data_IF_411316778995
#
_entry.id   IF_411316778995
#
_cell.length_a   1.000
_cell.length_b   1.000
_cell.length_c   1.000
_cell.angle_alpha   90.00
_cell.angle_beta   90.00
_cell.angle_gamma   90.00
#
_symmetry.space_group_name_H-M   'P 1'
#
loop_
_entity.id
_entity.type
_entity.pdbx_description
1 polymer ?
#
# COMPACT_ATOMS: atom_id res chain seq x y z
N UNK A 1 -17.09 21.37 23.62
CA UNK A 1 -15.79 21.15 22.92
C UNK A 1 -16.56 19.73 22.13
N UNK A 2 -16.18 19.82 20.82
CA UNK A 2 -16.19 18.27 20.01
C UNK A 2 -15.43 16.87 20.91
N UNK A 3 -16.02 15.83 20.92
CA UNK A 3 -15.16 15.36 21.26
C UNK A 3 -14.29 14.64 19.82
N UNK A 4 -12.72 14.83 20.04
CA UNK A 4 -11.61 13.98 19.14
C UNK A 4 -12.12 12.87 18.93
N UNK A 5 -11.89 12.79 17.27
CA UNK A 5 -12.17 11.51 17.23
C UNK A 5 -11.10 10.06 17.62
N UNK A 6 -11.08 8.96 17.49
CA UNK A 6 -10.00 7.87 17.11
C UNK A 6 -9.97 7.81 15.65
N UNK A 7 -9.21 7.42 15.55
CA UNK A 7 -8.29 7.22 14.08
C UNK A 7 -7.68 5.99 13.72
N UNK A 8 -8.57 4.99 13.03
CA UNK A 8 -7.77 3.55 12.75
C UNK A 8 -7.30 3.78 11.22
N UNK A 9 -6.23 4.15 10.69
CA UNK A 9 -5.59 3.92 9.32
C UNK A 9 -5.27 2.32 9.41
N UNK A 10 -5.81 1.60 7.82
CA UNK A 10 -5.22 0.21 7.61
C UNK A 10 -5.32 0.32 6.10
N UNK A 11 -4.19 -0.32 6.31
CA UNK A 11 -3.36 -0.44 4.90
C UNK A 11 -3.42 -1.56 4.44
N UNK A 12 -3.72 -2.61 3.38
CA UNK A 12 -3.46 -3.39 2.59
C UNK A 12 -3.06 -3.87 1.58
N UNK A 13 -1.61 -4.01 1.76
CA UNK A 13 -0.50 -4.64 1.29
C UNK A 13 -0.87 -4.82 -0.59
N UNK A 14 -0.16 -3.75 -1.45
CA UNK A 14 -0.58 -4.19 -2.76
C UNK A 14 -1.91 -4.88 -3.67
N UNK A 15 -2.46 -4.13 -2.86
CA UNK A 15 -4.44 -4.06 -3.24
C UNK A 15 -4.72 -3.28 -4.15
N UNK A 16 -4.97 -3.70 -5.68
CA UNK A 16 -5.26 -3.27 -6.83
C UNK A 16 -6.87 -2.39 -6.17
N UNK A 17 -7.23 -1.04 -7.00
CA UNK A 17 -8.56 -0.91 -6.57
C UNK A 17 -9.13 -1.75 -7.86
N UNK A 18 -8.88 -1.90 -8.91
CA UNK A 18 -9.83 -2.72 -10.25
C UNK A 18 -10.32 -4.56 -9.57
N UNK A 19 -9.52 -4.99 -8.53
CA UNK A 19 -9.57 -6.45 -7.98
C UNK A 19 -10.04 -6.11 -7.13
N UNK A 20 -10.87 -4.96 -6.31
CA UNK A 20 -12.01 -4.59 -5.33
C UNK A 20 -13.50 -4.78 -5.79
N UNK A 21 -14.37 -5.63 -4.96
CA UNK A 21 -16.05 -5.33 -5.28
C UNK A 21 -16.67 -4.02 -5.19
N UNK A 22 -16.03 -2.90 -4.59
CA UNK A 22 -16.34 -1.35 -4.91
C UNK A 22 -15.95 -0.64 -6.01
N UNK A 23 -14.68 -0.96 -6.47
CA UNK A 23 -13.94 -1.03 -7.64
C UNK A 23 -14.23 -1.05 -8.86
N UNK A 24 -15.70 -2.45 -8.64
CA UNK A 24 -16.62 -3.02 -10.21
C UNK A 24 -15.81 -3.98 -10.25
N UNK A 25 -14.73 -4.63 -9.75
CA UNK A 25 -14.58 -6.42 -10.10
C UNK A 25 -15.77 -7.21 -10.15
N UNK A 26 -15.59 -7.61 -10.97
CA UNK A 26 -16.99 -8.73 -11.24
C UNK A 26 -16.96 -9.98 -10.11
N UNK A 27 -15.80 -10.07 -9.23
CA UNK A 27 -15.98 -11.25 -7.93
C UNK A 27 -15.67 -10.30 -6.77
N UNK A 28 -16.55 -11.19 -5.29
CA UNK A 28 -16.99 -10.57 -4.56
C UNK A 28 -15.28 -10.66 -3.17
N UNK A 29 -14.76 -9.99 -3.89
CA UNK A 29 -13.34 -9.96 -3.18
C UNK A 29 -13.25 -9.29 -1.72
N UNK A 30 -13.73 -8.13 -1.45
CA UNK A 30 -14.07 -7.38 -0.52
C UNK A 30 -15.71 -6.70 -0.49
N UNK A 31 -16.16 -7.32 0.38
CA UNK A 31 -17.44 -7.77 0.82
C UNK A 31 -18.12 -6.85 1.96
N UNK A 32 -16.78 -6.91 3.03
CA UNK A 32 -16.94 -6.21 4.10
C UNK A 32 -16.42 -4.43 3.85
N UNK A 33 -15.15 -4.63 3.52
CA UNK A 33 -14.89 -3.20 2.91
C UNK A 33 -15.73 -2.43 2.02
N UNK A 34 -16.68 -2.90 0.84
CA UNK A 34 -18.05 -1.78 0.47
C UNK A 34 -18.56 -2.58 1.27
N UNK A 35 -19.80 -3.02 2.06
CA UNK A 35 -20.48 -2.93 3.55
C UNK A 35 -19.91 -1.51 3.95
N UNK A 36 -18.51 -1.29 4.48
CA UNK A 36 -18.53 0.22 4.96
C UNK A 36 -18.85 1.06 4.34
N UNK A 37 -18.32 1.16 2.92
CA UNK A 37 -18.37 1.82 2.41
C UNK A 37 -19.80 2.51 1.76
N UNK A 38 -20.08 1.60 1.77
CA UNK A 38 -22.37 1.53 1.55
C UNK A 38 -22.94 2.17 2.72
N UNK A 39 -22.25 1.61 3.81
CA UNK A 39 -22.90 2.59 5.22
C UNK A 39 -23.37 4.16 5.42
N UNK A 40 -23.96 4.36 6.30
CA UNK A 40 -24.23 6.16 6.14
C UNK A 40 -23.16 7.28 6.48
N UNK A 41 -22.40 6.81 6.80
CA UNK A 41 -21.24 7.40 7.63
C UNK A 41 -20.14 7.13 6.82
N UNK A 42 -20.29 6.32 5.29
CA UNK A 42 -19.01 5.56 4.82
C UNK A 42 -19.00 6.26 3.31
N UNK A 43 -17.66 6.46 2.99
CA UNK A 43 -17.74 6.68 1.93
C UNK A 43 -16.46 5.92 0.85
N UNK A 44 -16.79 5.70 -0.61
CA UNK A 44 -15.44 5.22 -1.26
C UNK A 44 -15.59 6.24 -2.04
N UNK A 45 -13.96 6.67 -2.13
CA UNK A 45 -13.22 7.51 -3.08
C UNK A 45 -12.80 6.28 -4.63
N UNK A 46 -12.81 6.72 -5.68
CA UNK A 46 -12.79 5.83 -6.54
C UNK A 46 -11.23 6.07 -7.25
N UNK A 47 -10.74 7.46 -7.41
CA UNK A 47 -9.78 7.78 -7.76
C UNK A 47 -8.83 8.19 -7.06
N UNK A 48 -8.24 6.91 -6.07
CA UNK A 48 -6.96 7.38 -5.39
C UNK A 48 -6.18 6.40 -5.64
N UNK A 49 -4.92 7.50 -5.46
CA UNK A 49 -3.56 7.07 -6.11
C UNK A 49 -2.76 6.76 -5.31
N UNK A 50 -1.59 6.24 -5.17
CA UNK A 50 -0.34 6.06 -4.38
C UNK A 50 0.35 6.96 -4.93
N UNK A 51 1.75 7.07 -3.73
CA UNK A 51 2.46 8.03 -4.03
C UNK A 51 3.79 7.68 -4.54
N UNK A 52 4.13 6.20 -4.34
CA UNK A 52 4.94 5.44 -5.26
C UNK A 52 4.31 4.45 -5.67
N UNK A 53 5.33 3.25 -6.25
CA UNK A 53 5.23 2.30 -6.82
C UNK A 53 5.69 1.27 -5.84
N UNK A 54 5.94 1.01 -4.38
CA UNK A 54 6.39 0.23 -3.93
C UNK A 54 6.17 0.90 -2.34
N UNK A 55 6.08 -0.40 -1.38
CA UNK A 55 5.78 -0.26 0.21
C UNK A 55 6.66 1.23 0.80
N UNK A 56 7.74 1.14 0.48
CA UNK A 56 8.98 2.06 1.79
C UNK A 56 8.42 3.70 0.69
N UNK A 57 8.31 3.83 -0.18
CA UNK A 57 7.74 5.19 -0.83
C UNK A 57 6.72 5.28 -0.31
N UNK A 58 5.42 4.91 -0.44
CA UNK A 58 4.22 4.61 -0.21
C UNK A 58 3.99 5.36 1.15
N UNK A 59 4.29 4.25 2.06
CA UNK A 59 3.78 4.37 3.42
C UNK A 59 5.13 5.38 4.73
N UNK A 60 6.07 6.08 3.54
CA UNK A 60 6.77 7.38 4.12
C UNK A 60 5.68 8.65 3.51
N UNK A 61 5.24 8.33 2.45
CA UNK A 61 4.34 9.66 2.14
C UNK A 61 2.76 9.57 2.90
N UNK A 62 2.57 8.10 3.40
CA UNK A 62 1.54 8.66 3.86
C UNK A 62 1.53 8.84 5.44
N UNK A 63 3.23 8.00 6.00
CA UNK A 63 3.31 8.71 7.55
C UNK A 63 4.08 9.86 7.81
N UNK A 64 4.36 10.66 6.47
CA UNK A 64 4.58 12.24 6.65
C UNK A 64 3.53 13.26 6.02
N UNK A 65 2.51 12.71 5.56
CA UNK A 65 1.82 13.17 4.27
C UNK A 65 2.76 14.30 3.44
N UNK A 66 4.05 13.88 2.47
CA UNK A 66 4.51 14.30 1.88
C UNK A 66 4.90 13.35 0.24
N UNK A 67 5.38 13.96 -0.84
CA UNK A 67 5.80 13.39 -1.83
C UNK A 67 7.16 12.86 -1.57
N UNK A 68 7.08 11.29 -2.42
CA UNK A 68 8.77 10.78 -2.19
C UNK A 68 9.99 11.61 -2.70
N UNK A 69 9.54 12.66 -3.75
CA UNK A 69 10.60 13.40 -4.06
C UNK A 69 11.31 14.51 -2.57
N UNK A 70 10.30 14.70 -1.70
CA UNK A 70 10.45 15.46 -0.38
C UNK A 70 11.08 15.02 0.49
N UNK A 71 10.72 13.66 1.06
CA UNK A 71 11.14 12.73 2.32
C UNK A 71 12.09 12.14 2.00
N UNK A 72 12.30 11.65 0.24
CA UNK A 72 13.68 10.77 -0.07
C UNK A 72 13.49 9.25 0.32
N UNK A 73 12.97 8.91 1.22
CA UNK A 73 12.96 7.71 1.49
C UNK A 73 11.86 6.70 0.24
N UNK A 74 12.60 5.62 -0.40
CA UNK A 74 12.43 5.31 -1.85
C UNK A 74 12.71 5.89 -2.74
N UNK A 75 13.53 6.87 -2.87
CA UNK A 75 14.02 7.94 -4.10
C UNK A 75 15.40 7.24 -4.10
N UNK A 76 16.09 8.06 -3.07
CA UNK A 76 17.80 8.51 -2.96
C UNK A 76 18.05 7.82 -1.90
N UNK A 77 17.37 7.25 -0.80
CA UNK A 77 17.80 7.27 0.22
C UNK A 77 16.39 5.75 1.02
N UNK A 78 16.90 5.19 1.76
CA UNK A 78 16.00 4.27 2.50
C UNK A 78 15.39 4.65 3.80
N UNK A 79 15.61 5.96 4.19
CA UNK A 79 15.06 6.38 5.09
C UNK A 79 14.60 8.05 5.16
N UNK A 80 13.32 8.30 6.24
CA UNK A 80 13.13 9.53 6.36
C UNK A 80 14.38 10.71 7.41
N UNK A 81 14.29 11.94 6.55
CA UNK A 81 15.44 13.02 7.36
C UNK A 81 14.60 12.74 8.49
N UNK A 82 15.43 12.87 9.73
CA UNK A 82 15.37 13.19 11.13
C UNK A 82 14.47 14.85 11.01
N UNK A 83 14.89 15.78 10.53
CA UNK A 83 14.09 17.26 10.58
C UNK A 83 12.35 16.96 9.69
N UNK A 84 12.58 15.96 9.68
CA UNK A 84 10.64 15.73 8.63
C UNK A 84 10.02 15.15 9.69
N UNK A 85 8.92 15.81 10.07
CA UNK A 85 8.07 15.49 11.53
C UNK A 85 7.22 14.29 10.89
N UNK A 86 7.19 13.25 11.45
CA UNK A 86 5.73 12.37 11.25
C UNK A 86 4.45 12.76 11.50
N UNK A 87 3.78 12.24 10.71
CA UNK A 87 2.13 12.14 11.01
C UNK A 87 1.74 11.60 12.31
N UNK A 88 2.63 10.29 13.00
CA UNK A 88 2.72 9.73 14.37
C UNK A 88 3.01 11.40 15.30
N UNK A 89 3.86 11.45 15.06
CA UNK A 89 4.82 12.59 15.99
C UNK A 89 4.00 13.84 16.00
N UNK A 90 3.43 13.87 14.65
CA UNK A 90 2.41 15.39 14.91
C UNK A 90 0.87 14.92 15.63
N UNK A 91 0.29 13.97 15.65
CA UNK A 91 -1.37 13.69 16.55
C UNK A 91 -0.27 13.46 18.12
N UNK A 92 0.69 12.76 17.91
CA UNK A 92 1.43 13.17 19.68
C UNK A 92 0.82 14.51 20.25
N UNK A 93 1.94 15.42 19.32
CA UNK A 93 1.59 16.65 19.92
C UNK A 93 0.59 17.11 20.31
N UNK A 94 -0.40 16.61 19.72
CA UNK A 94 -2.11 17.07 20.47
C UNK A 94 -2.75 15.77 21.40
N UNK A 95 -1.83 15.06 22.29
CA UNK A 95 -2.24 14.06 23.04
C UNK A 95 -2.80 13.14 22.22
N UNK A 96 -2.57 12.33 21.02
CA UNK A 96 -3.08 11.38 21.15
C UNK A 96 -2.84 10.10 21.69
N UNK A 97 -2.63 8.88 21.86
CA UNK A 97 -2.30 7.31 22.15
C UNK A 97 -1.49 7.07 20.87
N UNK A 98 -0.50 6.76 20.31
CA UNK A 98 -0.37 6.29 18.86
C UNK A 98 0.48 4.83 18.88
N UNK A 99 -0.38 4.10 17.98
CA UNK A 99 0.31 2.36 17.60
C UNK A 99 0.74 2.24 16.48
N UNK A 100 1.62 1.29 15.79
CA UNK A 100 1.84 0.79 14.63
C UNK A 100 1.85 -0.59 14.75
N UNK A 101 1.44 -1.25 13.64
CA UNK A 101 0.98 -2.91 14.06
C UNK A 101 1.17 -3.29 12.33
N UNK A 102 2.81 -3.67 12.01
CA UNK A 102 3.06 -3.72 10.62
C UNK A 102 3.80 -5.44 10.56
N UNK A 103 3.62 -6.12 9.49
CA UNK A 103 4.90 -7.35 9.25
C UNK A 103 6.27 -6.53 8.24
N UNK A 104 5.69 -5.34 8.04
CA UNK A 104 6.98 -5.07 6.78
C UNK A 104 8.31 -4.10 7.65
N UNK A 105 8.54 -4.45 7.32
CA UNK A 105 10.63 -4.04 7.73
C UNK A 105 10.65 -2.31 7.42
N UNK A 106 10.28 -2.28 6.13
CA UNK A 106 10.47 -0.92 5.65
C UNK A 106 9.80 0.56 6.49
N UNK A 107 8.40 -0.31 7.72
CA UNK A 107 7.90 0.37 8.36
C UNK A 107 8.74 -0.06 9.67
N UNK A 108 9.84 0.55 10.05
CA UNK A 108 10.72 0.74 11.25
C UNK A 108 11.52 1.27 11.53
N UNK A 109 12.24 1.45 12.55
CA UNK A 109 13.65 2.13 13.46
C UNK A 109 14.54 2.63 11.89
N UNK A 110 15.03 1.54 11.20
CA UNK A 110 15.68 1.39 10.21
C UNK A 110 15.69 2.79 9.14
N UNK A 111 14.20 2.90 8.85
CA UNK A 111 13.68 3.63 7.88
C UNK A 111 13.49 5.19 8.32
N UNK A 112 13.42 5.08 10.23
CA UNK A 112 12.52 6.18 10.63
C UNK A 112 11.40 6.66 10.96
N UNK A 113 10.33 5.60 10.24
CA UNK A 113 9.03 5.53 10.10
C UNK A 113 8.62 4.97 11.44
N UNK A 114 8.79 4.54 12.82
CA UNK A 114 8.38 4.39 13.32
C UNK A 114 8.50 5.26 14.85
N UNK A 115 8.75 6.43 14.27
CA UNK A 115 8.79 7.66 14.90
C UNK A 115 7.42 8.15 15.17
N UNK A 116 7.48 8.79 16.48
CA UNK A 116 6.22 9.33 17.09
C UNK A 116 4.97 8.17 17.54
N UNK A 117 5.62 6.93 17.27
CA UNK A 117 3.98 5.72 17.99
C UNK A 117 5.05 5.29 19.43
N UNK A 118 4.11 5.57 19.97
CA UNK A 118 4.16 4.93 21.59
C UNK A 118 4.44 3.40 21.72
N UNK A 119 3.61 2.84 20.83
CA UNK A 119 3.81 1.57 20.58
C UNK A 119 4.00 1.24 19.71
N UNK A 120 5.37 0.30 18.94
CA UNK A 120 5.85 -0.22 17.79
C UNK A 120 5.63 -1.21 17.79
N UNK A 121 5.11 -2.32 16.86
CA UNK A 121 4.74 -3.52 16.67
C UNK A 121 5.38 -4.22 15.66
N UNK A 122 6.33 -4.61 14.99
CA UNK A 122 7.53 -5.47 14.18
C UNK A 122 7.03 -6.72 14.39
N UNK A 123 6.17 -7.13 13.09
CA UNK A 123 6.09 -8.85 13.45
C UNK A 123 6.82 -9.46 12.57
N UNK A 124 8.18 -10.04 12.80
CA UNK A 124 8.90 -11.23 12.00
C UNK A 124 8.82 -12.41 12.73
N UNK A 125 9.77 -13.44 12.01
CA UNK A 125 9.76 -14.85 12.80
C UNK A 125 10.24 -14.95 14.02
N UNK A 126 10.98 -13.89 14.36
CA UNK A 126 11.69 -13.44 15.58
C UNK A 126 10.89 -13.30 16.95
N UNK A 127 10.28 -12.25 15.89
CA UNK A 127 9.37 -11.41 17.09
C UNK A 127 7.94 -11.70 17.70
N UNK A 128 7.54 -12.50 16.83
CA UNK A 128 6.83 -13.09 17.05
C UNK A 128 6.21 -13.66 18.64
N UNK A 129 7.31 -14.45 18.53
CA UNK A 129 7.00 -15.17 20.19
C UNK A 129 7.39 -14.49 21.29
N UNK A 130 7.53 -13.31 20.99
CA UNK A 130 8.01 -12.05 22.06
C UNK A 130 7.15 -10.95 21.95
N UNK A 131 5.97 -10.93 21.06
CA UNK A 131 4.91 -9.75 20.75
C UNK A 131 3.66 -10.64 20.92
N UNK A 132 3.66 -11.64 20.48
CA UNK A 132 2.17 -12.53 20.32
C UNK A 132 2.18 -13.64 21.44
N UNK A 133 1.23 -12.66 22.89
CA UNK A 133 0.97 -13.39 23.65
C UNK A 133 0.63 -15.43 23.62
N UNK A 134 0.72 -15.98 24.33
CA UNK A 134 0.86 -17.25 24.53
C UNK A 134 -0.59 -17.81 24.04
N UNK A 135 -1.74 -16.99 24.26
CA UNK A 135 -3.02 -17.28 24.04
C UNK A 135 -3.60 -16.88 22.48
N UNK A 136 -3.11 -16.44 22.21
CA UNK A 136 -2.66 -15.77 20.74
C UNK A 136 -2.48 -16.79 19.53
N UNK A 137 -1.33 -17.35 19.90
CA UNK A 137 -0.31 -18.33 19.23
C UNK A 137 -1.16 -19.22 19.44
N UNK A 138 -1.66 -19.86 20.70
CA UNK A 138 -2.60 -21.35 21.22
C UNK A 138 -3.70 -20.89 19.96
N UNK A 139 -4.36 -20.00 19.73
CA UNK A 139 -5.23 -20.01 18.98
C UNK A 139 -5.15 -19.98 17.64
N UNK A 140 -4.09 -19.24 17.15
CA UNK A 140 -3.78 -19.29 15.59
C UNK A 140 -3.66 -20.68 15.36
N UNK A 141 -2.74 -21.36 16.13
CA UNK A 141 -2.37 -22.76 16.00
C UNK A 141 -3.79 -24.00 15.80
N UNK A 142 -4.51 -23.52 16.85
CA UNK A 142 -5.87 -24.12 16.77
C UNK A 142 -6.77 -23.89 15.59
N UNK A 143 -6.93 -22.90 15.03
CA UNK A 143 -7.40 -22.95 14.09
C UNK A 143 -6.27 -22.28 12.13
N UNK A 144 -4.84 -23.16 12.47
CA UNK A 144 -4.04 -22.84 11.48
C UNK A 144 -4.41 -22.82 10.16
N UNK A 145 -5.38 -23.85 10.14
CA UNK A 145 -5.79 -24.69 8.54
C UNK A 145 -7.29 -23.79 8.01
N UNK A 146 -7.42 -22.30 9.19
CA UNK A 146 -8.29 -21.63 8.31
C UNK A 146 -8.18 -20.03 8.49
N UNK A 147 -6.34 -19.90 9.08
CA UNK A 147 -5.97 -18.84 8.53
C UNK A 147 -4.46 -18.65 8.19
N UNK A 148 -4.06 -20.25 7.21
CA UNK A 148 -2.87 -20.44 6.92
C UNK A 148 -2.51 -21.75 6.20
N UNK A 149 -1.52 -21.63 5.97
CA UNK A 149 -1.61 -23.56 5.29
C UNK A 149 -1.10 -24.83 5.72
N UNK A 150 -2.17 -24.53 6.78
CA UNK A 150 -2.05 -25.78 7.54
C UNK A 150 -1.07 -26.09 8.05
N UNK A 151 -0.59 -27.46 8.24
CA UNK A 151 0.63 -27.95 9.46
C UNK A 151 1.71 -28.40 8.86
N UNK A 152 2.24 -26.97 7.66
CA UNK A 152 3.64 -26.72 7.64
C UNK A 152 4.41 -25.83 8.43
N UNK A 153 5.27 -26.02 8.37
CA UNK A 153 6.77 -25.32 8.63
C UNK A 153 7.62 -24.34 7.74
N UNK A 154 6.70 -24.34 6.74
CA UNK A 154 7.30 -23.37 5.37
C UNK A 154 6.16 -22.08 5.70
N UNK A 155 7.56 -20.92 5.97
CA UNK A 155 6.73 -19.79 6.29
C UNK A 155 5.91 -18.95 5.75
N UNK A 156 5.93 -19.26 4.12
CA UNK A 156 5.58 -18.35 2.87
C UNK A 156 4.44 -18.46 2.46
N UNK A 157 3.27 -20.22 3.38
CA UNK A 157 2.14 -20.52 2.99
C UNK A 157 1.48 -20.21 4.31
N UNK A 158 2.04 -19.15 5.01
CA UNK A 158 1.53 -18.66 6.44
C UNK A 158 1.59 -17.18 6.52
N UNK A 159 0.29 -16.49 6.86
CA UNK A 159 -0.71 -15.40 6.42
C UNK A 159 0.15 -14.80 8.34
N UNK A 160 0.59 -13.59 8.48
CA UNK A 160 0.72 -12.37 9.59
C UNK A 160 -0.86 -12.15 10.07
N UNK A 161 -1.53 -11.90 9.00
CA UNK A 161 -2.22 -10.82 9.08
C UNK A 161 -3.59 -11.21 10.49
N UNK A 162 -4.17 -12.64 11.07
CA UNK A 162 -4.86 -13.24 11.77
C UNK A 162 -3.91 -12.52 13.32
N UNK A 163 -2.79 -12.40 13.46
CA UNK A 163 -2.15 -12.00 14.69
C UNK A 163 -2.07 -10.35 14.40
N UNK A 164 -1.61 -9.98 13.65
CA UNK A 164 -1.62 -8.26 13.57
C UNK A 164 -3.25 -7.91 13.88
N UNK A 165 -4.32 -8.34 13.54
CA UNK A 165 -5.48 -7.93 13.86
C UNK A 165 -5.32 -8.62 15.04
N UNK A 166 -5.35 -9.04 15.92
CA UNK A 166 -5.70 -9.78 17.02
C UNK A 166 -5.06 -8.45 17.84
N UNK A 167 -3.66 -8.33 17.26
CA UNK A 167 -2.71 -7.17 18.07
C UNK A 167 -3.26 -5.64 18.44
N UNK A 168 -4.26 -5.68 17.61
CA UNK A 168 -4.93 -4.18 16.86
C UNK A 168 -6.26 -4.31 17.73
N UNK A 169 -6.77 -5.38 18.04
CA UNK A 169 -7.99 -5.30 18.68
C UNK A 169 -7.41 -5.44 20.25
N UNK A 170 -6.60 -6.31 20.50
CA UNK A 170 -6.15 -5.91 21.89
C UNK A 170 -5.67 -4.44 22.48
N UNK A 171 -4.77 -4.40 21.77
CA UNK A 171 -4.16 -2.32 21.70
C UNK A 171 -5.51 -1.83 22.06
N UNK A 172 -6.79 -1.72 21.03
CA UNK A 172 -7.65 -0.85 21.20
C UNK A 172 -8.56 -1.39 22.53
N UNK A 173 -8.75 -2.67 22.74
CA UNK A 173 -9.50 -3.03 24.12
C UNK A 173 -8.78 -2.58 25.45
N UNK A 174 -7.45 -2.72 25.49
CA UNK A 174 -7.11 -2.45 26.79
C UNK A 174 -6.77 -0.93 26.84
N UNK A 175 -7.17 0.19 26.14
CA UNK A 175 -7.60 1.35 26.10
C UNK A 175 -9.14 1.87 26.17
N UNK A 176 -10.18 1.32 26.58
CA UNK A 176 -11.47 1.44 26.38
C UNK A 176 -11.53 2.41 27.77
N UNK A 177 -10.80 2.45 28.23
CA UNK A 177 -11.14 3.52 29.55
C UNK A 177 -9.92 4.43 29.73
N UNK A 178 -9.47 4.95 28.96
CA UNK A 178 -8.57 6.07 28.44
C UNK A 178 -9.17 7.45 27.82
N UNK A 179 -9.07 7.92 28.26
CA UNK A 179 -9.69 9.89 27.69
C UNK A 179 -8.57 10.18 26.55
N UNK A 180 -7.69 9.81 26.26
CA UNK A 180 -6.64 10.33 25.28
C UNK A 180 -7.45 10.16 24.09
N UNK A 181 -7.65 10.57 22.77
CA UNK A 181 -7.86 9.80 21.48
C UNK A 181 -6.58 8.61 21.08
N UNK A 182 -7.05 8.19 20.11
CA UNK A 182 -6.43 7.35 19.74
C UNK A 182 -6.09 7.13 18.40
N UNK A 183 -4.64 6.84 17.77
CA UNK A 183 -4.16 6.86 16.28
C UNK A 183 -3.86 5.67 16.33
N UNK A 184 -4.12 4.62 15.11
CA UNK A 184 -3.52 3.00 15.04
C UNK A 184 -3.62 3.21 13.73
N UNK A 185 -2.12 2.97 13.38
CA UNK A 185 -1.31 2.35 12.27
C UNK A 185 -1.74 1.15 12.11
N UNK A 186 -2.60 0.33 11.10
CA UNK A 186 -2.22 -0.97 10.92
C UNK A 186 -1.85 -1.11 8.97
N UNK A 187 -1.19 -2.10 8.96
CA UNK A 187 -0.83 -2.65 7.89
C UNK A 187 -0.46 -4.05 7.84
N UNK A 188 -1.71 -4.72 6.91
CA UNK A 188 -1.81 -5.63 6.67
C UNK A 188 -1.08 -6.77 5.38
N UNK A 189 -0.28 -7.35 6.11
CA UNK A 189 0.31 -7.89 4.69
C UNK A 189 0.23 -8.68 3.15
N UNK A 190 -1.33 -9.55 3.55
CA UNK A 190 -1.73 -9.27 2.11
C UNK A 190 -2.59 -8.18 1.66
N UNK A 191 -2.69 -8.28 0.23
CA UNK A 191 -2.17 -9.45 -0.98
C UNK A 191 -1.05 -9.85 -1.27
N UNK A 192 0.46 -9.25 -0.47
CA UNK A 192 1.76 -9.40 -1.44
C UNK A 192 1.63 -10.85 -1.57
N UNK A 193 2.88 -10.69 -2.57
CA UNK A 193 3.24 -12.66 -2.97
C UNK A 193 3.87 -12.75 -1.70
N UNK A 194 4.19 -14.15 -0.93
CA UNK A 194 3.69 -15.38 -1.98
C UNK A 194 2.01 -15.38 -1.56
N UNK A 195 1.30 -15.56 -2.74
CA UNK A 195 0.15 -16.06 -2.94
C UNK A 195 -0.21 -17.23 -2.05
N UNK A 196 -0.80 -17.28 -0.99
CA UNK A 196 -1.46 -18.77 -0.10
C UNK A 196 -2.43 -18.43 0.53
N UNK A 197 -3.75 -18.34 0.37
CA UNK A 197 -4.63 -17.82 0.90
C UNK A 197 -5.60 -19.26 1.45
N UNK A 198 -6.23 -19.40 2.65
CA UNK A 198 -6.77 -20.36 3.23
C UNK A 198 -7.71 -20.56 1.54
N UNK A 199 -7.78 -22.67 1.59
CA UNK A 199 -8.45 -23.25 1.03
C UNK A 199 -10.24 -22.44 0.75
N UNK A 200 -10.93 -22.31 1.34
CA UNK A 200 -11.89 -21.18 1.71
C UNK A 200 -12.10 -20.53 0.61
N UNK A 201 -11.16 -19.57 1.10
CA UNK A 201 -11.04 -18.69 -0.02
C UNK A 201 -10.75 -18.97 -1.28
N UNK A 202 -9.58 -20.02 -1.81
CA UNK A 202 -9.16 -20.05 -3.04
C UNK A 202 -10.64 -20.91 -3.65
N UNK A 203 -10.96 -21.51 -2.79
CA UNK A 203 -11.99 -22.76 -3.40
C UNK A 203 -13.66 -21.80 -4.16
N UNK A 204 -13.41 -20.42 -3.68
CA UNK A 204 -14.49 -19.48 -4.24
C UNK A 204 -13.69 -19.24 -5.38
N UNK A 205 -12.80 -18.56 -5.41
CA UNK A 205 -12.06 -17.97 -7.12
C UNK A 205 -11.61 -18.90 -8.13
N UNK A 206 -11.46 -20.09 -7.24
CA UNK A 206 -10.74 -20.72 -8.26
C UNK A 206 -12.14 -22.31 -8.72
N UNK A 207 -13.70 -22.18 -8.24
CA UNK A 207 -14.71 -22.88 -8.81
C UNK A 207 -14.37 -23.41 -10.33
N UNK A 208 -14.17 -22.62 -10.94
CA UNK A 208 -14.19 -22.88 -12.76
C UNK A 208 -12.73 -23.36 -13.05
N UNK A 209 -11.67 -23.64 -12.57
CA UNK A 209 -10.30 -23.82 -13.00
C UNK A 209 -10.74 -25.96 -12.99
N UNK A 210 -9.62 -26.15 -14.00
CA UNK A 210 -9.30 -27.67 -14.23
C UNK A 210 -8.19 -27.91 -13.72
N UNK A 211 -7.75 -27.15 -12.86
CA UNK A 211 -6.45 -27.38 -11.68
C UNK A 211 -6.86 -27.61 -10.44
N UNK A 212 -6.10 -28.63 -9.74
CA UNK A 212 -6.89 -28.82 -8.55
C UNK A 212 -5.72 -27.30 -7.49
N UNK A 213 -6.61 -27.47 -6.38
CA UNK A 213 -5.75 -26.56 -5.46
C UNK A 213 -4.55 -26.00 -5.10
N UNK A 214 -4.23 -27.59 -5.36
CA UNK A 214 -2.39 -27.96 -4.83
C UNK A 214 -1.46 -27.38 -6.18
N UNK A 215 -2.58 -27.88 -7.23
CA UNK A 215 -1.68 -27.01 -8.55
C UNK A 215 -1.55 -25.46 -8.35
N UNK A 216 -2.73 -24.83 -8.25
CA UNK A 216 -2.99 -23.24 -8.42
C UNK A 216 -2.06 -22.92 -7.24
N UNK A 217 -1.78 -23.21 -5.88
CA UNK A 217 -0.76 -23.23 -5.12
C UNK A 217 0.54 -23.11 -5.28
N UNK A 218 0.92 -24.27 -6.14
CA UNK A 218 1.89 -24.42 -6.58
C UNK A 218 2.71 -23.36 -7.82
N UNK A 219 1.85 -22.81 -8.61
CA UNK A 219 1.81 -21.73 -8.86
C UNK A 219 1.74 -20.24 -8.52
N UNK A 220 1.28 -20.27 -7.69
CA UNK A 220 1.47 -18.92 -6.63
C UNK A 220 3.28 -18.91 -6.35
N UNK A 221 3.84 -20.32 -5.75
CA UNK A 221 4.88 -20.58 -5.02
C UNK A 221 5.85 -20.66 -6.56
N UNK A 222 5.52 -20.77 -7.36
CA UNK A 222 6.79 -20.22 -8.49
C UNK A 222 6.92 -19.31 -8.79
N UNK A 223 5.61 -18.62 -9.30
CA UNK A 223 5.41 -17.37 -9.35
C UNK A 223 6.43 -16.28 -8.30
N UNK A 224 6.63 -16.62 -6.90
CA UNK A 224 7.08 -15.93 -6.11
C UNK A 224 8.88 -16.09 -5.98
N UNK A 225 8.75 -17.86 -6.33
CA UNK A 225 10.43 -18.11 -5.92
C UNK A 225 11.09 -17.10 -7.54
N UNK A 226 10.32 -17.44 -8.28
CA UNK A 226 10.93 -17.36 -9.94
C UNK A 226 10.38 -15.90 -10.64
N UNK A 227 10.28 -15.18 -9.85
CA UNK A 227 9.61 -13.77 -10.23
C UNK A 227 10.06 -12.94 -11.34
N UNK A 228 11.92 -12.87 -11.10
CA UNK A 228 12.62 -12.19 -11.66
C UNK A 228 13.08 -13.33 -12.87
N UNK A 229 13.12 -14.32 -12.96
CA UNK A 229 13.44 -15.09 -14.38
C UNK A 229 11.74 -15.20 -15.16
N UNK A 230 10.72 -14.93 -14.76
CA UNK A 230 9.34 -14.83 -15.64
C UNK A 230 9.47 -13.12 -15.77
N UNK A 231 9.68 -12.19 -15.22
CA UNK A 231 9.92 -11.40 -16.24
C UNK A 231 10.83 -10.99 -16.97
N UNK A 232 11.96 -11.74 -16.57
CA UNK A 232 13.13 -12.02 -17.78
C UNK A 232 12.52 -12.23 -19.50
N UNK A 233 11.66 -13.41 -19.25
CA UNK A 233 10.97 -14.14 -20.15
C UNK A 233 10.03 -13.57 -20.80
N UNK A 234 9.34 -12.58 -20.18
CA UNK A 234 8.45 -11.70 -20.39
C UNK A 234 6.84 -12.42 -19.94
N UNK A 235 6.60 -12.78 -18.73
CA UNK A 235 5.79 -13.15 -18.25
C UNK A 235 5.04 -14.41 -19.03
N UNK A 236 6.24 -15.46 -18.97
CA UNK A 236 5.55 -16.52 -19.77
C UNK A 236 4.50 -17.36 -19.59
N UNK A 237 3.13 -17.16 -18.54
CA UNK A 237 2.11 -17.97 -17.99
C UNK A 237 1.28 -17.77 -19.38
N UNK A 238 0.43 -19.73 -19.19
CA UNK A 238 -0.50 -20.11 -19.93
C UNK A 238 -1.62 -18.74 -19.08
N UNK A 239 -3.12 -19.07 -20.35
CA UNK A 239 -4.03 -18.48 -20.08
C UNK A 239 -4.45 -18.94 -18.45
N UNK A 240 -4.37 -20.59 -18.39
CA UNK A 240 -4.70 -21.41 -17.00
C UNK A 240 -4.02 -20.91 -15.15
N UNK A 241 -2.50 -20.65 -16.14
CA UNK A 241 -1.86 -19.98 -15.08
C UNK A 241 -2.04 -18.57 -14.54
N UNK A 242 -2.02 -17.41 -15.33
CA UNK A 242 -2.68 -16.55 -15.13
C UNK A 242 -4.14 -16.24 -14.93
N UNK A 243 -5.09 -17.71 -14.66
CA UNK A 243 -6.19 -17.41 -13.80
C UNK A 243 -6.52 -18.24 -12.76
N UNK A 244 -5.14 -18.93 -12.47
CA UNK A 244 -4.65 -19.68 -11.23
C UNK A 244 -4.28 -18.36 -10.45
N UNK A 245 -3.31 -17.38 -10.95
CA UNK A 245 -2.71 -16.34 -10.00
C UNK A 245 -3.63 -15.25 -9.73
N UNK A 246 -4.72 -14.95 -10.71
CA UNK A 246 -5.72 -13.76 -10.23
C UNK A 246 -6.29 -14.70 -9.32
N UNK A 247 -7.34 -15.89 -9.03
CA UNK A 247 -7.40 -16.89 -8.18
C UNK A 247 -7.27 -16.74 -7.03
N UNK A 248 -5.65 -16.83 -6.82
CA UNK A 248 -4.81 -16.54 -5.40
C UNK A 248 -4.95 -15.56 -4.82
N UNK A 249 -4.50 -14.23 -5.35
CA UNK A 249 -4.22 -13.05 -5.28
C UNK A 249 -5.89 -12.41 -4.96
N UNK A 250 -7.02 -12.45 -5.38
CA UNK A 250 -8.57 -12.85 -4.94
C UNK A 250 -8.78 -13.21 -4.08
N UNK A 251 -8.36 -14.05 -3.50
CA UNK A 251 -8.45 -14.73 -2.03
C UNK A 251 -7.74 -14.63 -1.45
N UNK A 252 -6.45 -14.21 -1.57
CA UNK A 252 -5.97 -13.28 0.07
C UNK A 252 -6.60 -11.94 -0.22
N UNK A 253 -7.01 -11.24 -1.29
CA UNK A 253 -7.71 -9.87 -0.65
C UNK A 253 -8.89 -10.04 0.08
N UNK A 254 -9.85 -11.46 -0.34
CA UNK A 254 -11.06 -11.60 0.55
C UNK A 254 -10.59 -12.27 1.66
N UNK A 255 -9.11 -12.75 2.28
CA UNK A 255 -8.98 -12.88 3.26
C UNK A 255 -8.83 -12.00 4.19
N UNK A 256 -8.11 -11.29 3.85
CA UNK A 256 -7.84 -9.79 4.63
C UNK A 256 -8.52 -9.05 4.89
N UNK A 257 -10.01 -8.73 3.86
CA UNK A 257 -11.49 -8.42 3.96
C UNK A 257 -11.58 -8.96 4.92
N UNK A 258 -12.05 -10.15 5.12
CA UNK A 258 -12.46 -11.05 6.69
C UNK A 258 -11.74 -10.05 8.30
N UNK A 259 -10.82 -9.84 7.78
CA UNK A 259 -10.07 -9.20 9.27
C UNK A 259 -10.21 -7.56 9.09
N UNK A 260 -10.53 -6.94 8.14
CA UNK A 260 -11.16 -5.49 8.12
C UNK A 260 -13.01 -5.88 8.75
N UNK A 261 -13.28 -6.54 8.08
CA UNK A 261 -14.74 -6.48 8.82
C UNK A 261 -14.65 -7.00 10.49
N UNK A 262 -14.09 -7.97 10.95
CA UNK A 262 -14.26 -8.09 12.46
C UNK A 262 -13.44 -6.80 13.52
N UNK A 263 -12.20 -6.14 12.62
CA UNK A 263 -11.79 -5.24 13.61
C UNK A 263 -12.69 -3.94 13.40
N UNK A 264 -13.56 -3.85 12.29
CA UNK A 264 -14.65 -2.72 12.33
C UNK A 264 -16.05 -3.15 13.12
N UNK A 265 -16.06 -4.05 13.15
CA UNK A 265 -17.71 -4.76 13.86
C UNK A 265 -17.14 -4.47 15.05
N UNK A 266 -16.01 -5.24 15.76
CA UNK A 266 -15.36 -4.90 17.21
C UNK A 266 -15.39 -3.51 18.04
N UNK A 267 -14.50 -2.85 17.04
CA UNK A 267 -13.85 -1.36 17.42
C UNK A 267 -16.06 -0.77 17.49
N UNK A 268 -16.53 -1.14 16.38
CA UNK A 268 -18.00 -0.56 16.91
C UNK A 268 -18.73 -0.77 18.04
N UNK A 269 -18.69 -2.09 19.06
CA UNK A 269 -18.67 -2.40 20.04
C UNK A 269 -18.76 -2.35 20.82
N UNK A 270 -17.19 -0.97 20.85
CA UNK A 270 -16.55 -0.67 22.15
C UNK A 270 -16.63 0.35 22.46
N UNK A 271 -16.99 0.91 23.66
CA UNK A 271 -16.59 1.97 24.46
C UNK A 271 -15.50 3.31 24.38
N UNK A 272 -15.36 3.34 23.29
CA UNK A 272 -13.96 4.35 23.28
C UNK A 272 -14.27 5.55 22.13
N UNK A 273 -15.27 6.09 21.77
CA UNK A 273 -16.37 7.10 21.23
C UNK A 273 -16.01 7.22 20.14
N UNK A 274 -15.77 8.27 19.53
CA UNK A 274 -16.08 8.26 17.87
C UNK A 274 -15.03 7.94 16.95
N UNK A 275 -14.91 7.22 15.93
CA UNK A 275 -13.71 6.39 15.62
C UNK A 275 -13.91 6.87 13.82
N UNK A 276 -12.78 7.51 13.17
CA UNK A 276 -12.74 7.28 12.12
C UNK A 276 -11.86 6.54 11.44
N UNK A 277 -12.51 5.53 10.14
CA UNK A 277 -11.26 4.51 9.61
C UNK A 277 -11.14 4.90 8.42
N UNK A 278 -9.88 4.66 8.39
CA UNK A 278 -9.38 5.34 6.91
C UNK A 278 -9.08 3.49 6.30
N UNK A 279 -9.40 2.54 5.30
CA UNK A 279 -9.31 1.81 4.80
C UNK A 279 -8.46 1.94 3.40
N UNK A 280 -7.18 1.96 2.57
CA UNK A 280 -6.68 1.89 1.33
C UNK A 280 -5.39 0.80 1.27
N UNK A 281 -4.66 1.23 -0.11
CA UNK A 281 -3.67 0.57 -0.16
C UNK A 281 -2.54 1.68 0.18
N UNK A 282 -1.30 0.88 -0.04
CA UNK A 282 -0.30 1.60 -0.55
C UNK A 282 0.40 1.62 -1.66
N UNK A 283 0.04 0.50 -2.39
CA UNK A 283 -0.18 0.38 -4.25
C UNK A 283 -0.45 -0.48 -4.55
N UNK A 284 -0.63 -0.80 -5.87
CA UNK A 284 -1.18 -1.87 -6.40
C UNK A 284 -0.26 -3.19 -7.14
N UNK A 285 -0.43 -3.74 -7.88
CA UNK A 285 0.30 -4.96 -8.34
C UNK A 285 0.06 -5.46 -9.54
N UNK A 286 1.19 -5.59 -10.56
CA UNK A 286 1.02 -5.87 -11.89
C UNK A 286 1.11 -7.72 -11.83
N UNK A 287 -0.07 -7.98 -12.99
CA UNK A 287 -0.15 -9.29 -13.50
C UNK A 287 0.64 -8.96 -15.05
N UNK A 288 1.41 -9.01 -15.61
CA UNK A 288 1.79 -8.95 -17.00
C UNK A 288 1.78 -7.48 -17.80
N UNK A 289 1.06 -6.28 -17.14
CA UNK A 289 0.98 -5.64 -17.59
C UNK A 289 2.27 -4.69 -17.96
N UNK A 290 2.63 -3.90 -19.10
CA UNK A 290 4.23 -3.88 -19.62
C UNK A 290 5.03 -5.12 -19.87
N UNK A 291 4.79 -6.07 -19.51
CA UNK A 291 5.15 -7.37 -19.43
C UNK A 291 6.11 -7.41 -18.27
N UNK A 292 5.32 -6.96 -17.03
CA UNK A 292 6.11 -6.88 -15.72
C UNK A 292 5.29 -7.48 -14.45
N UNK A 293 5.84 -8.10 -13.71
CA UNK A 293 5.12 -8.84 -12.47
C UNK A 293 5.20 -8.11 -11.17
N UNK A 294 3.99 -8.29 -10.21
CA UNK A 294 4.38 -7.37 -8.93
C UNK A 294 4.90 -5.61 -9.07
N UNK A 295 5.77 -5.17 -8.57
CA UNK A 295 5.84 -3.91 -8.51
C UNK A 295 7.04 -3.10 -8.52
N UNK A 296 7.89 -2.81 -9.23
CA UNK A 296 8.89 -3.09 -9.51
C UNK A 296 9.31 -1.76 -10.66
N UNK A 297 9.10 -1.63 -11.74
CA UNK A 297 9.83 -0.63 -12.64
C UNK A 297 8.80 0.65 -12.96
N UNK A 298 7.38 0.39 -13.40
CA UNK A 298 6.31 1.14 -13.69
C UNK A 298 5.62 1.82 -13.09
N UNK A 299 5.07 2.96 -13.19
CA UNK A 299 3.86 3.97 -12.71
C UNK A 299 2.44 3.73 -13.10
N UNK A 300 2.29 2.85 -13.42
CA UNK A 300 0.96 1.58 -14.19
C UNK A 300 0.16 1.84 -13.43
N UNK A 301 -1.15 2.05 -14.24
CA UNK A 301 -2.34 2.89 -12.87
C UNK A 301 -2.82 1.17 -12.12
N UNK A 302 -2.21 -0.24 -12.78
CA UNK A 302 -2.30 -1.34 -12.34
C UNK A 302 -1.23 -1.35 -10.86
N UNK A 303 -0.36 -0.47 -10.79
CA UNK A 303 0.43 -0.13 -9.51
C UNK A 303 -0.06 1.39 -8.44
N UNK A 304 -0.33 1.60 -9.15
CA UNK A 304 -0.66 3.42 -8.79
C UNK A 304 -2.32 3.41 -8.40
N UNK A 305 -3.16 2.97 -8.82
CA UNK A 305 -4.70 3.14 -8.53
C UNK A 305 -5.25 1.98 -7.48
N UNK A 306 -5.48 2.49 -5.90
CA UNK A 306 -5.71 1.70 -4.60
C UNK A 306 -7.26 2.40 -4.36
N UNK A 307 -7.70 0.91 -3.72
CA UNK A 307 -8.48 1.46 -2.77
C UNK A 307 -8.63 2.64 -1.93
N UNK A 308 -9.67 3.26 -1.66
CA UNK A 308 -9.64 4.17 -0.53
C UNK A 308 -11.18 4.20 -0.07
N UNK A 309 -11.47 3.79 1.38
CA UNK A 309 -13.15 4.03 1.74
C UNK A 309 -12.44 4.73 3.50
N UNK A 310 -13.48 5.44 3.26
CA UNK A 310 -13.71 6.18 4.21
C UNK A 310 -14.93 5.77 5.39
N UNK A 311 -14.86 5.91 6.58
CA UNK A 311 -15.92 5.84 7.70
C UNK A 311 -15.95 6.67 9.27
N UNK A 312 -16.87 7.60 8.97
CA UNK A 312 -17.56 8.36 10.13
C UNK A 312 -16.00 9.61 9.63
N UNK A 313 -15.68 10.15 8.68
CA UNK A 313 -15.03 10.75 7.85
C UNK A 313 -16.30 12.03 7.68
N UNK A 314 -16.80 12.85 8.21
CA UNK A 314 -17.69 13.62 7.55
C UNK A 314 -16.94 15.10 6.77
N UNK A 315 -15.82 14.30 5.50
CA UNK A 315 -15.73 15.49 4.75
C UNK A 315 -15.90 15.18 3.46
N UNK A 316 -17.04 14.17 3.44
CA UNK A 316 -17.71 13.74 2.50
C UNK A 316 -19.03 14.33 1.86
N UNK A 317 -19.66 15.50 2.61
CA UNK A 317 -20.50 16.18 2.22
C UNK A 317 -20.17 17.36 1.59
N UNK A 318 -18.89 17.57 1.50
CA UNK A 318 -17.89 18.87 1.05
C UNK A 318 -17.34 18.14 0.10
N UNK A 319 -16.25 17.47 -0.34
CA UNK A 319 -15.43 16.40 -0.88
C UNK A 319 -16.42 15.86 -2.62
N UNK A 320 -16.32 17.05 -3.48
CA UNK A 320 -16.74 16.60 -4.90
C UNK A 320 -15.71 16.20 -5.75
N UNK A 321 -14.33 16.16 -5.28
CA UNK A 321 -13.42 15.78 -6.19
C UNK A 321 -13.49 14.58 -6.77
N UNK A 322 -12.91 14.38 -7.82
CA UNK A 322 -12.49 12.59 -8.27
C UNK A 322 -10.80 12.34 -7.57
N UNK A 323 -10.61 12.90 -7.71
CA UNK A 323 -8.87 12.53 -7.34
C UNK A 323 -7.93 12.48 -6.09
N UNK A 324 -7.84 12.04 -5.33
CA UNK A 324 -7.48 11.94 -3.84
C UNK A 324 -5.57 11.02 -3.95
N UNK A 325 -5.17 11.63 -3.20
CA UNK A 325 -4.03 10.58 -2.06
C UNK A 325 -4.13 10.04 -0.69
N UNK A 326 -3.07 9.54 -0.88
CA UNK A 326 -2.95 8.90 1.13
C UNK A 326 -2.67 10.82 1.84
N UNK A 327 -1.39 11.40 1.05
CA UNK A 327 -1.61 12.64 1.78
C UNK A 327 -2.39 13.55 2.09
N UNK A 328 -3.91 13.92 1.53
CA UNK A 328 -4.77 14.54 1.54
C UNK A 328 -5.46 14.20 2.69
N UNK A 329 -5.17 12.83 3.18
CA UNK A 329 -6.18 12.22 3.98
C UNK A 329 -5.75 12.56 5.61
N UNK A 330 -4.45 12.29 5.20
CA UNK A 330 -3.59 12.77 6.79
C UNK A 330 -3.83 14.11 6.53
N UNK A 331 -3.30 14.77 5.95
CA UNK A 331 -3.45 16.26 6.05
C UNK A 331 -5.16 16.24 6.67
N UNK A 332 -5.95 16.26 6.14
CA UNK A 332 -6.92 16.40 6.35
C UNK A 332 -7.58 16.18 7.87
N UNK A 333 -7.09 14.38 8.21
CA UNK A 333 -7.02 14.17 9.71
C UNK A 333 -6.57 15.37 10.70
N UNK A 334 -5.11 15.07 10.00
CA UNK A 334 -4.41 16.15 11.22
C UNK A 334 -5.13 17.59 11.58
N UNK A 335 -5.54 18.51 10.00
CA UNK A 335 -6.04 19.54 10.30
C UNK A 335 -7.76 19.34 11.51
N UNK A 336 -8.18 18.43 11.30
CA UNK A 336 -9.48 18.30 11.95
C UNK A 336 -9.36 18.09 12.84
N UNK A 337 -8.18 17.73 13.79
CA UNK A 337 -8.03 17.91 15.21
C UNK A 337 -7.46 18.68 15.83
N UNK A 338 -6.94 19.58 15.01
CA UNK A 338 -6.23 20.77 15.51
C UNK A 338 -4.64 20.34 15.48
N UNK A 339 -4.03 19.40 14.92
CA UNK A 339 -2.70 19.00 14.65
C UNK A 339 -1.78 19.74 13.73
N UNK A 340 -0.47 20.05 14.05
CA UNK A 340 0.47 21.13 12.98
C UNK A 340 0.47 20.29 11.80
N UNK A 341 -0.03 20.88 10.34
CA UNK A 341 -0.01 20.50 8.94
C UNK A 341 1.06 21.86 8.12
N UNK A 342 1.84 22.16 9.13
CA UNK A 342 2.60 22.64 8.25
C UNK A 342 3.58 21.68 8.12
N UNK A 343 4.19 22.00 6.46
CA UNK A 343 5.07 20.83 5.47
C UNK A 343 4.70 19.84 5.59
N UNK A 344 3.27 19.90 5.54
CA UNK A 344 2.86 18.45 4.54
C UNK A 344 2.55 19.29 3.32
N UNK A 345 2.22 17.98 2.06
CA UNK A 345 1.93 18.36 0.97
C UNK A 345 0.80 17.59 0.36
N UNK A 346 -0.07 17.29 1.20
CA UNK A 346 -1.45 16.88 1.07
C UNK A 346 -2.25 18.45 1.28
N UNK A 347 -3.67 17.72 0.93
CA UNK A 347 -4.73 18.94 0.83
C UNK A 347 -5.43 18.85 2.26
N UNK A 348 -6.17 19.77 2.05
CA UNK A 348 -7.69 19.42 3.47
C UNK A 348 -8.74 19.06 2.47
N UNK A 349 -9.34 17.98 2.12
CA UNK A 349 -10.62 17.23 1.77
C UNK A 349 -11.89 18.12 1.85
N UNK A 350 -11.90 18.61 2.94
CA UNK A 350 -13.21 19.37 3.61
C UNK A 350 -13.29 21.08 2.69
N UNK A 351 -12.23 21.57 2.25
CA UNK A 351 -12.53 22.81 1.51
C UNK A 351 -11.15 23.01 0.04
N UNK A 352 -10.52 21.67 -0.27
CA UNK A 352 -9.85 21.81 -1.31
C UNK A 352 -10.17 20.33 -2.19
N UNK A 353 -9.82 20.94 -3.68
CA UNK A 353 -9.82 19.73 -4.26
C UNK A 353 -8.59 19.54 -5.15
N UNK A 354 -8.06 18.27 -5.93
CA UNK A 354 -7.13 18.01 -6.23
C UNK A 354 -7.79 18.15 -8.34
N UNK A 355 -6.97 18.75 -9.09
CA UNK A 355 -7.01 18.48 -10.63
C UNK A 355 -6.12 17.80 -10.93
N UNK A 356 -5.07 16.97 -10.42
CA UNK A 356 -4.52 15.80 -11.02
C UNK A 356 -3.87 14.84 -8.93
N UNK A 357 -2.94 14.08 -9.37
CA UNK A 357 -2.02 13.43 -8.33
C UNK A 357 -0.94 13.25 -8.92
N UNK A 358 0.24 12.71 -8.29
CA UNK A 358 1.44 12.25 -8.55
C UNK A 358 1.88 10.89 -7.92
N UNK A 359 2.65 10.43 -9.31
CA UNK A 359 3.59 8.86 -8.24
C UNK A 359 4.84 9.06 -8.97
N UNK A 360 5.73 8.44 -7.87
CA UNK A 360 6.96 8.59 -8.56
C UNK A 360 8.13 7.27 -8.19
N UNK A 361 8.67 7.26 -8.88
CA UNK A 361 9.79 5.89 -8.68
C UNK A 361 11.34 6.69 -8.89
N UNK A 362 12.53 6.26 -7.49
CA UNK A 362 13.50 6.62 -7.67
C UNK A 362 14.38 5.86 -8.92
N UNK A 363 15.44 6.59 -9.40
CA UNK A 363 16.39 5.74 -10.27
C UNK A 363 17.05 4.44 -9.66
N UNK A 364 17.48 4.81 -8.45
CA UNK A 364 18.37 3.27 -7.77
C UNK A 364 16.91 2.11 -7.74
N UNK A 365 16.11 2.38 -7.66
CA UNK A 365 15.21 0.97 -7.75
C UNK A 365 14.63 0.95 -8.99
N UNK A 366 15.37 1.77 -10.41
CA UNK A 366 15.29 0.95 -11.82
C UNK A 366 16.98 0.28 -11.84
N UNK A 367 17.22 0.70 -11.27
CA UNK A 367 18.88 0.46 -11.49
C UNK A 367 19.25 -0.83 -11.04
N UNK A 368 18.60 -1.25 -9.56
CA UNK A 368 18.45 -2.72 -9.01
C UNK A 368 17.33 -3.66 -9.74
N UNK A 369 16.55 -3.12 -10.15
CA UNK A 369 15.67 -4.49 -10.84
C UNK A 369 16.26 -4.72 -12.47
N UNK A 370 16.62 -3.56 -13.00
CA UNK A 370 16.92 -4.10 -14.19
C UNK A 370 18.74 -4.62 -14.45
N UNK A 371 19.67 -4.40 -13.76
CA UNK A 371 20.48 -5.20 -13.26
C UNK A 371 20.26 -6.30 -12.76
N UNK A 372 19.12 -6.78 -12.25
CA UNK A 372 18.92 -8.30 -12.03
C UNK A 372 18.36 -8.83 -13.49
N UNK A 373 17.32 -8.08 -14.28
CA UNK A 373 16.44 -8.81 -15.34
C UNK A 373 17.72 -9.21 -16.51
N UNK A 374 18.71 -8.24 -16.56
CA UNK A 374 20.00 -8.39 -17.79
C UNK A 374 20.89 -9.40 -17.34
N UNK A 375 21.33 -9.69 -15.81
CA UNK A 375 21.97 -10.93 -15.57
C UNK A 375 21.33 -12.21 -15.70
N UNK A 376 19.56 -11.90 -15.75
CA UNK A 376 19.31 -13.15 -16.33
C UNK A 376 18.82 -13.64 -17.79
N UNK A 377 18.84 -12.35 -18.69
CA UNK A 377 18.31 -12.86 -19.96
C UNK A 377 19.25 -10.98 -20.02
N UNK A 378 20.34 -10.93 -20.77
CA UNK A 378 21.17 -10.24 -21.56
C UNK A 378 20.15 -9.37 -22.77
N UNK A 379 19.39 -10.07 -23.08
CA UNK A 379 18.72 -9.56 -24.16
C UNK A 379 17.20 -8.58 -23.60
N UNK A 380 16.95 -8.88 -22.27
CA UNK A 380 15.92 -7.91 -21.43
C UNK A 380 15.54 -6.50 -22.33
N UNK A 381 14.81 -5.92 -22.71
CA UNK A 381 14.85 -4.50 -23.75
C UNK A 381 14.28 -3.76 -22.80
N UNK A 382 15.13 -3.06 -22.16
CA UNK A 382 15.52 -2.25 -21.38
C UNK A 382 14.74 -0.77 -21.63
N UNK A 383 15.19 -0.70 -22.94
CA UNK A 383 14.60 0.39 -23.47
C UNK A 383 13.05 1.25 -23.48
N UNK A 384 12.44 0.02 -22.92
CA UNK A 384 11.07 0.64 -22.57
C UNK A 384 10.71 1.30 -21.36
N UNK A 385 11.57 1.55 -20.91
CA UNK A 385 11.39 1.73 -19.33
C UNK A 385 12.21 3.17 -19.17
N UNK A 386 12.02 4.52 -18.18
CA UNK A 386 12.90 5.25 -18.08
C UNK A 386 13.89 4.80 -16.89
N UNK A 387 15.17 5.27 -17.08
CA UNK A 387 15.96 4.96 -16.58
C UNK A 387 16.28 5.65 -15.14
N UNK A 388 15.96 7.20 -15.37
CA UNK A 388 15.89 8.14 -14.58
C UNK A 388 15.07 8.17 -13.40
N UNK A 389 14.70 9.24 -12.50
CA UNK A 389 13.83 9.63 -11.30
C UNK A 389 12.98 9.58 -12.31
N UNK A 390 11.37 8.71 -12.74
CA UNK A 390 10.38 8.76 -12.72
C UNK A 390 9.09 9.79 -12.37
N UNK A 391 8.21 10.51 -12.15
CA UNK A 391 7.51 11.14 -11.99
C UNK A 391 6.10 11.19 -12.87
N UNK A 392 4.97 10.70 -12.26
CA UNK A 392 3.77 10.34 -13.32
C UNK A 392 2.81 11.17 -12.77
N UNK A 393 1.78 12.33 -13.35
CA UNK A 393 1.19 13.09 -12.99
C UNK A 393 -0.32 12.36 -13.78
N UNK A 394 -1.59 11.90 -13.16
CA UNK A 394 -2.84 11.68 -13.45
C UNK A 394 -3.78 12.65 -13.03
N UNK A 395 -4.93 12.40 -14.35
CA UNK A 395 -6.07 12.68 -14.01
C UNK A 395 -7.14 11.64 -13.99
N UNK A 396 -8.15 11.95 -14.54
CA UNK A 396 -9.31 11.21 -14.57
C UNK A 396 -9.44 10.40 -15.92
N UNK A 397 -8.33 11.48 -17.15
CA UNK A 397 -8.84 10.63 -18.31
C UNK A 397 -7.06 10.26 -19.14
N UNK A 398 -6.25 10.96 -18.23
CA UNK A 398 -4.68 10.99 -19.07
C UNK A 398 -3.73 10.65 -17.73
N UNK A 399 -2.50 9.78 -17.96
CA UNK A 399 -1.47 9.97 -17.07
C UNK A 399 -0.32 10.57 -18.07
N UNK A 400 0.53 11.54 -17.55
CA UNK A 400 1.67 11.75 -17.91
C UNK A 400 2.92 11.24 -17.46
N UNK A 401 3.99 11.37 -18.05
CA UNK A 401 4.76 10.92 -17.31
C UNK A 401 6.40 11.33 -17.85
N UNK A 402 7.11 11.76 -16.75
CA UNK A 402 8.12 12.59 -17.68
C UNK A 402 9.64 12.08 -16.30
N UNK A 403 10.92 12.03 -17.35
CA UNK A 403 12.16 11.79 -16.72
C UNK A 403 13.32 12.22 -17.09
N UNK A 404 14.48 12.81 -17.00
CA UNK A 404 15.39 12.83 -18.21
C UNK A 404 15.51 12.30 -19.04
N UNK A 405 15.00 10.94 -19.79
CA UNK A 405 14.88 10.24 -20.14
C UNK A 405 14.05 10.86 -21.63
N UNK A 406 12.81 11.56 -21.18
CA UNK A 406 11.72 11.55 -21.91
C UNK A 406 10.41 12.38 -21.69
N UNK A 407 9.19 11.96 -22.06
CA UNK A 407 7.90 12.16 -21.48
C UNK A 407 7.31 11.74 -22.24
N UNK A 408 5.86 11.14 -21.88
CA UNK A 408 5.19 9.82 -22.58
C UNK A 408 3.52 10.97 -22.00
N UNK A 409 2.94 10.73 -22.82
CA UNK A 409 1.13 10.49 -22.89
C UNK A 409 0.55 9.17 -22.88
N UNK A 410 -0.40 8.97 -21.92
CA UNK A 410 -1.05 7.73 -22.04
C UNK A 410 -2.48 8.06 -21.71
N UNK A 411 -3.38 7.43 -22.64
CA UNK A 411 -4.83 7.65 -22.24
C UNK A 411 -5.74 6.87 -21.15
N UNK A 412 -6.20 6.78 -20.39
CA UNK A 412 -6.54 6.13 -19.54
C UNK A 412 -7.51 5.32 -19.88
N UNK A 413 -8.10 4.11 -19.47
CA UNK A 413 -7.46 2.83 -18.84
C UNK A 413 -6.09 2.19 -19.56
N UNK A 414 -5.69 2.36 -20.84
CA UNK A 414 -4.92 2.20 -22.00
C UNK A 414 -3.23 3.04 -21.88
N UNK A 415 -2.86 2.19 -21.05
CA UNK A 415 -1.18 2.64 -20.95
C UNK A 415 -0.40 1.65 -21.92
N UNK A 416 -1.28 1.19 -22.74
CA UNK A 416 -0.20 0.77 -23.73
C UNK A 416 0.75 1.45 -24.66
N UNK A 417 -0.04 2.57 -25.37
CA UNK A 417 1.17 3.71 -26.34
C UNK A 417 1.31 4.87 -25.92
N UNK A 418 2.07 5.72 -26.50
CA UNK A 418 2.12 6.92 -25.83
C UNK A 418 1.04 7.72 -27.37
N UNK A 419 0.49 8.48 -26.92
CA UNK A 419 -0.62 9.50 -27.32
C UNK A 419 -0.32 11.09 -27.52
N UNK A 420 1.36 11.23 -27.22
CA UNK A 420 1.40 12.52 -26.70
C UNK A 420 1.43 13.67 -28.18
N UNK A 421 1.51 12.76 -29.62
CA UNK A 421 1.48 12.88 -31.16
C UNK A 421 0.22 13.93 -31.03
N UNK A 422 -1.08 12.63 -30.75
CA UNK A 422 -2.72 12.77 -30.91
C UNK A 422 -2.70 13.68 -30.11
N UNK A 423 -2.52 14.47 -28.72
CA UNK A 423 -2.77 15.47 -28.29
C UNK A 423 -1.67 16.58 -27.53
N UNK A 424 -1.13 17.12 -28.97
CA UNK A 424 -0.21 18.06 -28.17
C UNK A 424 -0.12 19.06 -27.42
N UNK A 425 -1.30 19.28 -27.09
CA UNK A 425 -1.93 20.80 -26.53
C UNK A 425 -1.86 19.89 -24.72
N UNK A 426 -2.49 18.78 -24.65
CA UNK A 426 -2.71 18.17 -23.66
C UNK A 426 -1.31 17.87 -22.80
N UNK A 427 -0.35 17.37 -23.60
CA UNK A 427 1.12 16.66 -23.34
C UNK A 427 1.53 18.90 -23.00
N UNK A 428 1.46 19.33 -23.66
CA UNK A 428 2.39 20.77 -23.47
C UNK A 428 1.71 21.38 -22.02
N UNK A 429 0.48 21.37 -21.67
CA UNK A 429 -0.63 21.57 -20.46
C UNK A 429 0.01 20.61 -19.24
N UNK A 430 0.40 19.58 -19.19
CA UNK A 430 0.89 18.84 -18.10
C UNK A 430 2.62 19.12 -18.05
N UNK A 431 3.17 19.59 -19.12
CA UNK A 431 4.50 19.97 -18.92
C UNK A 431 4.14 21.38 -17.74
N UNK A 432 3.41 21.94 -18.17
CA UNK A 432 3.22 22.98 -17.91
C UNK A 432 2.87 23.36 -16.02
N UNK A 433 1.91 22.19 -15.95
CA UNK A 433 1.15 21.75 -14.46
C UNK A 433 2.76 21.14 -13.49
N UNK A 434 3.52 20.23 -14.47
CA UNK A 434 4.81 19.43 -13.83
C UNK A 434 5.60 20.54 -13.17
N UNK A 435 6.35 21.53 -14.06
CA UNK A 435 6.49 22.24 -13.52
C UNK A 435 6.19 23.31 -12.69
N UNK A 436 4.84 23.60 -12.55
CA UNK A 436 4.44 24.27 -11.24
C UNK A 436 4.21 23.39 -10.00
N UNK A 437 4.09 21.87 -10.32
CA UNK A 437 3.72 21.24 -9.16
C UNK A 437 5.43 21.18 -8.74
N UNK A 438 6.19 20.78 -8.93
CA UNK A 438 7.95 20.91 -8.91
C UNK A 438 8.15 22.40 -7.63
N UNK A 439 7.82 23.22 -8.38
CA UNK A 439 7.72 24.72 -7.51
C UNK A 439 6.75 24.71 -6.24
N UNK A 440 6.32 24.19 -6.38
CA UNK A 440 5.59 23.84 -4.96
C UNK A 440 5.68 22.83 -3.77
N UNK A 441 6.32 21.51 -4.07
CA UNK A 441 6.79 20.73 -3.36
C UNK A 441 8.18 21.23 -3.04
N UNK A 442 9.13 21.90 -3.51
CA UNK A 442 10.08 22.66 -3.03
C UNK A 442 10.94 21.45 -3.12
N UNK A 443 12.73 21.99 -2.23
CA UNK A 443 13.42 21.11 -2.60
C UNK A 443 13.45 19.59 -1.41
N UNK A 444 14.02 18.87 -1.76
CA UNK A 444 14.21 17.49 -0.76
C UNK A 444 14.23 17.96 0.56
N UNK A 445 13.76 17.79 1.57
CA UNK A 445 14.37 18.25 3.27
C UNK A 445 15.65 17.81 3.29
N UNK A 446 16.60 16.51 3.22
CA UNK A 446 17.67 16.84 2.99
C UNK A 446 18.45 16.71 2.01
N UNK A 447 19.63 17.28 1.75
CA UNK A 447 20.46 17.51 0.71
C UNK A 447 21.75 16.23 0.11
N UNK A 448 21.31 15.43 1.32
CA UNK A 448 21.97 13.66 1.33
C UNK A 448 20.97 12.88 1.48
N UNK A 449 21.48 11.84 0.75
CA UNK A 449 20.62 10.58 1.14
C UNK A 449 20.96 9.81 2.61
N UNK A 450 19.63 9.29 3.12
CA UNK A 450 19.55 9.32 4.18
C UNK A 450 19.60 7.59 3.93
N UNK A 451 20.71 7.27 4.87
CA UNK A 451 21.16 5.65 4.59
C UNK A 451 20.25 4.93 6.01
N UNK A 452 19.04 3.61 5.51
CA UNK A 452 18.63 2.77 6.37
C UNK A 452 19.43 1.98 7.07
N UNK A 453 19.23 1.91 8.48
CA UNK A 453 19.86 0.94 9.28
C UNK A 453 19.18 -0.49 9.47
N UNK A 454 19.46 -1.40 8.23
CA UNK A 454 18.70 -2.61 8.67
C UNK A 454 19.36 -3.73 9.46
N UNK A 455 18.71 -4.20 10.55
CA UNK A 455 19.55 -5.45 10.99
C UNK A 455 19.49 -6.60 9.89
N UNK A 456 19.94 -7.60 10.63
CA UNK A 456 20.13 -8.54 9.40
C UNK A 456 19.21 -9.71 9.60
N UNK A 457 17.94 -9.86 10.64
CA UNK A 457 16.67 -10.22 10.14
C UNK A 457 15.73 -9.36 9.45
N UNK A 458 15.98 -7.78 9.90
CA UNK A 458 15.05 -7.08 8.43
C UNK A 458 15.35 -7.17 7.16
N UNK A 459 16.92 -7.65 7.12
CA UNK A 459 17.31 -7.70 5.55
C UNK A 459 16.49 -9.20 5.12
N UNK A 460 16.81 -10.20 5.99
CA UNK A 460 16.24 -11.25 5.47
C UNK A 460 14.72 -11.24 5.66
N UNK A 461 14.24 -10.82 6.43
CA UNK A 461 12.38 -10.66 5.99
C UNK A 461 12.38 -9.45 4.35
N UNK A 462 13.15 -8.54 4.80
CA UNK A 462 13.22 -8.32 3.43
C UNK A 462 13.67 -8.82 1.85
N UNK A 463 14.03 -9.34 2.12
CA UNK A 463 14.28 -10.44 0.40
C UNK A 463 12.94 -11.22 0.92
N UNK A 464 13.38 -11.90 1.74
CA UNK A 464 11.59 -13.27 1.66
C UNK A 464 10.63 -12.39 1.36
N UNK A 465 10.60 -10.83 1.36
CA UNK A 465 9.47 -10.38 0.63
C UNK A 465 9.37 -10.09 -0.42
N UNK A 466 10.78 -10.71 -0.99
CA UNK A 466 10.68 -10.26 -2.35
C UNK A 466 11.27 -8.22 -2.78
N UNK A 467 11.25 -7.48 -1.56
CA UNK A 467 12.33 -5.95 -1.89
C UNK A 467 13.82 -6.23 -1.69
N UNK A 468 14.53 -7.10 -1.07
CA UNK A 468 16.12 -6.95 -1.58
C UNK A 468 16.16 -7.68 -2.74
N UNK A 469 17.24 -7.66 -3.28
CA UNK A 469 18.37 -8.81 -3.80
C UNK A 469 19.37 -9.00 -3.06
N UNK A 470 19.48 -10.43 -3.10
CA UNK A 470 20.77 -10.85 -2.59
C UNK A 470 22.10 -10.89 -3.37
#
# INVERSE_FOLDING_TARGET
MTERPNIVWITLESTRADHTTMGGYGRETTPNVQRIADSDAGRYFSECYSHGIWTLASSASILTATYPSYHGAGMTGDAIPAALPTVAERFKEVGYDTACISPNSHLSSATGLDRGFDEFVWLSKSTLRKSVGLQTVLSYVRNIQTHGGGLTLDTRRHSTDYMLNKLALRWLKDRQTEEAPLFLYLHYGGPHHPYHPPDRFLEEFASDSNLSLDEIKEIGLDHHDNLYEHMAESSPFTAEEWEALAALYDGEIAHVDEFVGELFDTVQSLDIGHTIFVITSDHGELFGESGLLAHQLVTNEAVSHVPLVTHGLDVALAYEGELVQHADVMTTLLAMVGAPTDGTQGIDLRTEHRDFVVVQRGADRYQQNVDKLTELNPNFDTSRFSESTLTALFTSEFKYQHSDDGAELYLLPDESSDVSELYPDVAADFDTLLVKWWGMIGAPVAKQPQVGRFTDEMREQLADLGYLID
#
